data_IF_602840026009
#
_entry.id   IF_602840026009
#
_cell.length_a   1.000
_cell.length_b   1.000
_cell.length_c   1.000
_cell.angle_alpha   90.00
_cell.angle_beta   90.00
_cell.angle_gamma   90.00
#
_symmetry.space_group_name_H-M   'P 1'
#
loop_
_entity.id
_entity.type
_entity.pdbx_description
1 polymer ?
#
# COMPACT_ATOMS: atom_id res chain seq x y z
N UNK A 1 -8.79 40.76 29.68
CA UNK A 1 -9.46 38.87 29.16
C UNK A 1 -8.58 38.51 28.32
N UNK A 2 -8.44 37.59 29.28
CA UNK A 2 -7.35 36.45 29.07
C UNK A 2 -7.77 35.65 27.66
N UNK A 3 -7.18 35.37 26.32
CA UNK A 3 -7.31 34.57 25.47
C UNK A 3 -6.38 33.23 25.96
N UNK A 4 -6.88 32.26 26.66
CA UNK A 4 -6.61 31.02 26.53
C UNK A 4 -6.06 30.70 25.16
N UNK A 5 -5.29 30.35 24.67
CA UNK A 5 -4.42 29.52 23.58
C UNK A 5 -4.91 28.05 23.57
N UNK A 6 -5.93 28.14 23.56
CA UNK A 6 -6.31 25.88 23.35
C UNK A 6 -5.36 25.46 22.79
N UNK A 7 -4.27 25.03 23.51
CA UNK A 7 -3.59 23.93 23.35
C UNK A 7 -3.98 23.07 21.85
N UNK A 8 -3.23 22.76 20.72
CA UNK A 8 -3.66 22.14 19.60
C UNK A 8 -2.60 20.94 20.84
N UNK A 9 -3.44 19.99 21.16
CA UNK A 9 -2.63 18.52 21.32
C UNK A 9 -3.11 17.37 20.61
N UNK A 10 -1.88 17.34 19.71
CA UNK A 10 -1.98 16.29 18.59
C UNK A 10 -2.24 14.90 19.29
N UNK A 11 -3.07 14.41 18.86
CA UNK A 11 -3.41 13.28 19.25
C UNK A 11 -2.56 12.13 19.12
N UNK A 12 -2.40 11.17 20.21
CA UNK A 12 -1.77 9.74 20.00
C UNK A 12 -1.94 8.90 18.82
N UNK A 13 -2.15 9.78 17.38
CA UNK A 13 -2.09 9.11 16.48
C UNK A 13 -1.38 8.57 15.62
N UNK A 14 -1.81 7.51 15.38
CA UNK A 14 0.00 6.87 14.41
C UNK A 14 0.01 7.67 13.35
N UNK A 15 1.49 7.86 12.84
CA UNK A 15 1.96 9.19 11.86
C UNK A 15 1.06 8.37 10.50
N UNK A 16 0.97 9.54 10.32
CA UNK A 16 0.46 9.01 8.29
C UNK A 16 0.94 7.67 7.52
N UNK A 17 1.76 7.78 7.44
CA UNK A 17 3.02 6.64 6.99
C UNK A 17 2.99 5.24 7.51
N UNK A 18 2.42 5.22 8.74
CA UNK A 18 2.09 4.02 9.78
C UNK A 18 0.54 3.41 9.19
N UNK A 19 -0.22 4.34 9.07
CA UNK A 19 -1.61 4.23 8.74
C UNK A 19 -1.64 3.86 7.34
N UNK A 20 -0.77 4.93 6.28
CA UNK A 20 -0.89 4.28 5.18
C UNK A 20 -0.16 2.92 4.85
N UNK A 21 0.52 2.94 5.13
CA UNK A 21 1.42 1.33 5.62
C UNK A 21 1.26 0.22 5.81
N UNK A 22 0.19 0.32 6.78
CA UNK A 22 -0.42 -0.83 7.25
C UNK A 22 -1.59 -1.55 6.09
N UNK A 23 -2.50 -0.01 5.58
CA UNK A 23 -3.23 -0.29 4.59
C UNK A 23 -2.80 -0.95 3.59
N UNK A 24 -1.72 -0.62 3.02
CA UNK A 24 -1.10 -0.85 1.76
C UNK A 24 -0.69 -2.95 1.96
N UNK A 25 -0.36 -3.19 3.38
CA UNK A 25 -0.26 -4.87 3.84
C UNK A 25 -1.06 -5.21 3.56
N UNK A 26 -2.62 -4.93 4.55
CA UNK A 26 -3.88 -5.42 4.26
C UNK A 26 -4.19 -5.77 2.70
N UNK A 27 -4.32 -4.63 1.79
CA UNK A 27 -5.06 -4.68 0.88
C UNK A 27 -4.17 -6.13 0.03
N UNK A 28 -2.87 -5.52 0.10
CA UNK A 28 -1.87 -6.76 -0.32
C UNK A 28 -2.22 -8.39 -0.07
N UNK A 29 -2.36 -8.21 1.39
CA UNK A 29 -2.53 -9.52 1.96
C UNK A 29 -4.01 -9.89 0.99
N UNK A 30 -5.07 -9.94 1.42
CA UNK A 30 -6.10 -9.48 0.74
C UNK A 30 -6.27 -9.98 -0.62
N UNK A 31 -5.10 -9.41 -1.46
CA UNK A 31 -4.68 -9.54 -3.04
C UNK A 31 -4.16 -11.72 -2.92
N UNK A 32 -3.95 -11.67 -1.75
CA UNK A 32 -2.88 -12.85 -2.03
C UNK A 32 -1.67 -13.04 -2.15
N UNK A 33 -0.77 -11.51 -2.31
CA UNK A 33 0.59 -10.81 -3.09
C UNK A 33 1.43 -11.47 -1.58
N UNK A 34 2.76 -11.70 -2.37
CA UNK A 34 4.11 -11.51 -1.48
C UNK A 34 4.72 -9.62 -1.51
N UNK A 35 5.28 -9.31 -0.74
CA UNK A 35 6.04 -8.52 -0.90
C UNK A 35 6.69 -8.37 -2.12
N UNK A 36 7.90 -9.63 -2.43
CA UNK A 36 8.23 -9.69 -4.20
C UNK A 36 7.37 -9.63 -4.99
N UNK A 37 6.11 -10.31 -5.42
CA UNK A 37 5.40 -9.85 -5.83
C UNK A 37 4.90 -8.50 -5.99
N UNK A 38 3.99 -7.80 -5.01
CA UNK A 38 4.07 -6.35 -5.13
C UNK A 38 4.82 -5.63 -5.86
N UNK A 39 5.89 -5.71 -5.37
CA UNK A 39 7.14 -4.98 -5.44
C UNK A 39 7.83 -5.05 -7.41
N UNK A 40 7.36 -6.11 -7.60
CA UNK A 40 7.62 -6.41 -8.90
C UNK A 40 6.52 -5.70 -9.76
N UNK A 41 5.55 -5.80 -9.48
CA UNK A 41 4.74 -5.15 -10.32
C UNK A 41 4.29 -3.56 -10.40
N UNK A 42 4.91 -3.10 -9.24
CA UNK A 42 4.86 -1.56 -9.00
C UNK A 42 6.34 -1.23 -9.47
N UNK A 43 7.29 -2.20 -9.82
CA UNK A 43 8.61 -1.51 -10.37
C UNK A 43 9.92 -1.03 -8.92
N UNK A 44 9.45 -1.95 -8.06
CA UNK A 44 9.74 -0.96 -6.41
C UNK A 44 10.97 -2.53 -6.01
N UNK A 45 11.98 -1.38 -5.28
CA UNK A 45 12.56 -3.28 -4.23
C UNK A 45 11.84 -3.40 -3.29
N UNK A 46 11.61 -4.73 -3.15
CA UNK A 46 11.33 -5.65 -2.07
C UNK A 46 11.34 -5.03 -0.89
N UNK A 47 12.64 -4.23 -0.23
CA UNK A 47 13.32 -3.57 0.78
C UNK A 47 12.69 -1.85 0.70
N UNK A 48 12.00 -1.32 -0.08
CA UNK A 48 11.36 -0.05 -0.12
C UNK A 48 9.83 -0.76 0.13
N UNK A 49 9.14 -1.32 -0.58
CA UNK A 49 7.77 -1.78 -0.41
C UNK A 49 7.72 -2.03 0.89
N UNK A 50 9.05 -3.25 1.84
CA UNK A 50 8.57 -3.26 3.31
C UNK A 50 8.90 -1.96 4.24
N UNK A 51 9.86 -1.09 3.71
CA UNK A 51 9.43 0.14 4.06
C UNK A 51 8.53 0.93 4.67
N UNK A 52 7.56 0.77 3.06
CA UNK A 52 6.34 1.82 2.95
C UNK A 52 5.38 0.72 4.07
N UNK A 53 5.42 -0.53 3.79
CA UNK A 53 4.25 -1.34 4.88
C UNK A 53 4.42 -0.68 6.33
N UNK A 54 5.57 -0.51 6.75
CA UNK A 54 6.37 -0.35 8.04
C UNK A 54 6.04 1.08 8.36
N UNK A 55 5.69 2.25 7.58
CA UNK A 55 5.58 3.48 7.64
C UNK A 55 6.78 4.28 7.68
N UNK A 56 8.11 3.40 7.46
CA UNK A 56 9.48 4.18 7.29
C UNK A 56 9.67 4.53 6.20
N UNK A 57 9.09 4.81 5.26
CA UNK A 57 9.27 5.73 3.83
C UNK A 57 8.38 6.62 3.56
N UNK A 58 8.61 7.64 2.57
CA UNK A 58 7.66 8.37 1.91
C UNK A 58 7.63 8.17 0.74
N UNK A 59 6.16 7.62 0.15
CA UNK A 59 6.24 6.95 -1.34
C UNK A 59 5.47 8.42 -2.52
N UNK A 60 6.28 8.51 -2.97
CA UNK A 60 5.76 9.99 -4.16
C UNK A 60 4.38 9.50 -4.93
N UNK A 61 3.91 10.57 -4.95
CA UNK A 61 2.48 10.55 -5.55
C UNK A 61 2.44 9.66 -6.83
N UNK A 62 3.71 9.26 -7.17
CA UNK A 62 3.51 8.29 -9.24
C UNK A 62 3.41 6.55 -8.05
N UNK A 63 4.26 6.54 -7.08
CA UNK A 63 4.34 5.17 -6.42
C UNK A 63 2.72 4.96 -6.02
N UNK A 64 2.23 5.79 -5.23
CA UNK A 64 0.83 5.52 -4.70
C UNK A 64 -0.16 5.16 -5.88
N UNK A 65 0.24 5.91 -6.97
CA UNK A 65 -0.52 5.28 -8.00
C UNK A 65 -0.53 4.40 -8.43
N UNK A 66 0.73 4.04 -8.37
CA UNK A 66 1.44 2.47 -9.17
C UNK A 66 0.87 1.36 -7.82
N UNK A 67 1.07 1.67 -7.10
CA UNK A 67 0.41 0.62 -5.64
C UNK A 67 -1.01 0.34 -6.03
N UNK A 68 -1.78 1.70 -6.11
CA UNK A 68 -3.23 1.42 -6.18
C UNK A 68 -3.46 0.22 -8.00
N UNK A 69 -2.95 0.91 -8.62
CA UNK A 69 -2.96 0.31 -10.12
C UNK A 69 -2.29 -1.41 -9.75
N UNK A 70 -1.24 -1.83 -9.25
CA UNK A 70 -0.69 -3.28 -8.96
C UNK A 70 -2.07 -3.77 -8.10
N UNK A 71 -2.64 -3.25 -7.57
CA UNK A 71 -3.68 -3.52 -6.43
C UNK A 71 -5.28 -3.90 -7.11
N UNK A 72 -4.89 -3.33 -8.24
CA UNK A 72 -6.34 -3.70 -8.68
C UNK A 72 -7.51 -2.03 -8.00
N UNK A 73 -7.03 -1.54 -6.79
CA UNK A 73 -7.92 -0.96 -6.09
C UNK A 73 -8.34 0.81 -6.54
N UNK A 74 -8.82 1.78 -6.07
CA UNK A 74 -8.93 2.96 -6.32
C UNK A 74 -8.10 3.43 -5.37
N UNK A 75 -7.63 4.94 -5.74
CA UNK A 75 -6.17 5.12 -4.75
C UNK A 75 -7.09 5.73 -3.36
N UNK A 76 -8.23 6.09 -3.01
CA UNK A 76 -8.56 6.38 -2.19
C UNK A 76 -8.58 5.40 -1.03
N UNK A 77 -8.67 4.06 -1.43
CA UNK A 77 -9.02 3.17 -0.57
C UNK A 77 -7.64 2.51 -0.03
N UNK A 78 -6.19 3.34 -0.45
CA UNK A 78 -5.12 2.84 0.46
C UNK A 78 -5.08 3.94 1.32
N UNK A 79 -5.85 5.00 1.82
CA UNK A 79 -6.26 5.86 2.85
C UNK A 79 -7.15 5.81 3.74
N UNK A 80 -8.78 4.41 3.30
CA UNK A 80 -9.45 4.42 4.07
C UNK A 80 -9.07 3.50 5.02
N UNK A 81 -9.69 3.47 6.54
CA UNK A 81 -9.89 2.66 7.44
C UNK A 81 -10.83 1.97 7.35
N UNK A 82 -10.30 0.26 7.93
CA UNK A 82 -11.63 -0.28 7.47
C UNK A 82 -12.07 -1.95 6.92
N UNK A 83 -12.49 -2.45 6.91
CA UNK A 83 -12.49 -3.69 5.92
C UNK A 83 -12.52 -3.41 4.88
N UNK A 84 -11.51 -4.27 3.87
CA UNK A 84 -12.36 -3.76 2.17
C UNK A 84 -13.84 -4.27 2.00
N UNK A 85 -14.85 -3.44 2.13
CA UNK A 85 -15.94 -3.83 2.17
C UNK A 85 -16.00 -4.08 0.59
N UNK A 86 -16.44 -5.10 0.25
CA UNK A 86 -17.04 -5.06 -1.38
C UNK A 86 -16.78 -4.64 -2.50
N UNK A 87 -15.18 -4.30 -2.83
CA UNK A 87 -14.54 -3.77 -3.84
C UNK A 87 -14.43 -4.81 -4.71
N UNK A 88 -15.66 -4.57 -5.74
CA UNK A 88 -16.34 -5.91 -6.81
C UNK A 88 -17.77 -4.76 -7.36
N UNK A 89 -17.69 -3.61 -7.98
CA UNK A 89 -19.01 -3.38 -8.38
C UNK A 89 -18.42 -2.41 -9.73
N UNK A 90 -17.47 -1.45 -9.58
CA UNK A 90 -17.54 0.00 -10.80
C UNK A 90 -16.29 -0.26 -11.46
N UNK A 91 -15.18 -1.16 -11.64
CA UNK A 91 -14.39 -1.10 -12.48
C UNK A 91 -14.89 -2.45 -13.08
N UNK A 92 -15.82 -2.78 -13.93
CA UNK A 92 -15.42 -3.79 -14.83
C UNK A 92 -15.29 -2.80 -16.13
N UNK A 93 -13.94 -2.81 -16.49
CA UNK A 93 -13.24 -2.66 -17.77
C UNK A 93 -12.02 -3.43 -18.02
N UNK A 94 -11.89 -4.40 -18.29
CA UNK A 94 -10.89 -5.35 -18.59
C UNK A 94 -9.89 -5.10 -18.29
N UNK A 95 -8.98 -5.50 -17.45
CA UNK A 95 -7.78 -5.78 -17.58
C UNK A 95 -7.05 -7.19 -15.96
N UNK A 96 -7.72 -8.35 -16.50
CA UNK A 96 -7.05 -9.06 -15.56
C UNK A 96 -5.36 -8.61 -15.30
N UNK A 97 -5.06 -9.15 -13.71
CA UNK A 97 -3.66 -8.97 -13.63
C UNK A 97 -2.73 -10.27 -14.65
N UNK A 98 -1.76 -9.39 -15.43
CA UNK A 98 -0.75 -10.43 -15.74
C UNK A 98 -0.87 -11.64 -15.12
N UNK A 99 -1.20 -12.78 -15.05
CA UNK A 99 -0.36 -14.17 -14.94
C UNK A 99 0.96 -14.06 -14.17
N UNK A 100 1.46 -14.01 -13.16
CA UNK A 100 3.05 -13.97 -12.77
C UNK A 100 3.58 -14.39 -13.09
N UNK A 101 4.42 -14.62 -13.80
CA UNK A 101 5.46 -15.45 -14.35
C UNK A 101 6.08 -16.27 -13.64
N UNK A 102 6.31 -18.05 -13.53
CA UNK A 102 6.90 -18.68 -12.71
C UNK A 102 8.38 -18.35 -12.74
N UNK A 103 8.20 -18.65 -11.02
CA UNK A 103 9.35 -18.08 -10.45
C UNK A 103 10.96 -18.34 -10.98
N UNK A 104 11.58 -17.87 -11.57
CA UNK A 104 13.16 -18.32 -11.35
C UNK A 104 14.10 -18.76 -10.20
N UNK A 105 13.66 -20.00 -10.01
CA UNK A 105 14.91 -20.75 -9.27
C UNK A 105 16.07 -20.03 -9.13
N UNK A 106 15.93 -19.57 -7.70
CA UNK A 106 17.55 -18.18 -7.08
C UNK A 106 18.56 -19.69 -6.87
N UNK A 107 19.37 -19.88 -7.84
CA UNK A 107 20.72 -20.54 -7.92
C UNK A 107 21.12 -19.58 -6.35
N UNK A 108 21.43 -20.79 -5.69
CA UNK A 108 22.49 -20.69 -4.44
C UNK A 108 23.50 -19.89 -5.09
N UNK A 109 24.14 -19.30 -4.86
CA UNK A 109 25.40 -18.64 -5.16
C UNK A 109 26.11 -19.53 -4.43
N UNK A 110 27.23 -20.29 -4.37
CA UNK A 110 28.49 -20.79 -3.97
C UNK A 110 29.31 -19.88 -2.78
#
# INVERSE_FOLDING_TARGET
>A
MHFLHSAWVPSRALSPQKTFGARVRELRQAAGMTQDDLAEHCGLFRTYLSRIENGQANPTLTMIHALAGSLGVPVPLLFQAGAPDGVGASARSGRSPPRAAPRPSRGRVR
#
